data_IF_425016093343
#
_entry.id   IF_425016093343
#
_cell.length_a   1.000
_cell.length_b   1.000
_cell.length_c   1.000
_cell.angle_alpha   90.00
_cell.angle_beta   90.00
_cell.angle_gamma   90.00
#
_symmetry.space_group_name_H-M   'P 1'
#
loop_
_entity.id
_entity.type
_entity.pdbx_description
1 polymer ?
#
# COMPACT_ATOMS: atom_id res chain seq x y z
N UNK A 1 -21.42 8.52 17.92
CA UNK A 1 -22.46 7.29 18.60
C UNK A 1 -23.87 7.51 17.95
N UNK A 2 -25.04 6.59 18.08
CA UNK A 2 -25.97 6.48 17.78
C UNK A 2 -26.73 6.00 18.93
N UNK A 3 -27.46 4.90 18.33
CA UNK A 3 -28.16 4.43 19.54
C UNK A 3 -27.11 3.17 20.38
N UNK A 4 -26.29 2.97 20.41
CA UNK A 4 -24.88 2.59 20.99
C UNK A 4 -24.70 0.77 20.76
N UNK A 5 -25.64 -0.03 19.84
CA UNK A 5 -26.26 -1.15 19.69
C UNK A 5 -25.18 -1.85 19.00
N UNK A 6 -24.73 -1.35 18.17
CA UNK A 6 -23.49 -2.05 17.48
C UNK A 6 -22.49 -1.42 17.50
N UNK A 7 -22.09 -0.54 18.47
CA UNK A 7 -20.62 -0.15 18.95
C UNK A 7 -19.81 -0.40 20.24
N UNK A 8 -19.05 -1.04 20.28
CA UNK A 8 -18.37 -1.57 21.63
C UNK A 8 -17.88 -0.78 22.61
N UNK A 9 -18.05 -0.73 23.50
CA UNK A 9 -17.40 0.52 24.52
C UNK A 9 -16.14 0.64 24.44
N UNK A 10 -15.41 -0.55 24.64
CA UNK A 10 -14.12 -0.55 24.90
C UNK A 10 -13.63 -0.75 23.53
N UNK A 11 -13.82 -1.31 22.71
CA UNK A 11 -12.96 -1.72 21.52
C UNK A 11 -12.71 -0.52 20.16
N UNK A 12 -14.05 0.14 20.17
CA UNK A 12 -14.19 1.29 19.08
C UNK A 12 -13.69 2.70 19.60
N UNK A 13 -13.15 3.87 18.60
CA UNK A 13 -13.50 4.54 19.05
C UNK A 13 -14.46 5.41 18.61
N UNK A 14 -15.44 5.59 19.73
CA UNK A 14 -17.07 6.08 19.06
C UNK A 14 -16.82 7.26 19.86
N UNK A 15 -16.00 7.77 20.83
CA UNK A 15 -15.90 9.05 21.65
C UNK A 15 -14.39 9.31 21.65
N UNK A 16 -13.98 10.62 21.21
CA UNK A 16 -12.55 10.95 21.67
C UNK A 16 -11.41 10.28 20.31
N UNK A 17 -10.10 10.83 20.45
CA UNK A 17 -9.29 10.14 19.27
C UNK A 17 -8.88 8.88 19.22
N UNK A 18 -8.92 7.92 20.39
CA UNK A 18 -8.53 6.43 20.51
C UNK A 18 -9.41 5.60 21.29
N UNK A 19 -9.34 4.27 20.99
CA UNK A 19 -10.52 3.49 22.33
C UNK A 19 -10.52 3.57 23.04
N UNK A 20 -11.73 3.56 24.15
CA UNK A 20 -11.52 3.34 25.26
C UNK A 20 -10.68 2.67 26.13
N UNK A 21 -9.88 1.55 25.28
CA UNK A 21 -9.09 0.72 26.36
C UNK A 21 -7.80 0.85 25.84
N UNK A 22 -7.41 1.74 25.07
CA UNK A 22 -6.17 2.44 25.25
C UNK A 22 -5.94 3.22 25.91
N UNK A 23 -7.02 4.26 26.31
CA UNK A 23 -6.88 5.58 26.65
C UNK A 23 -7.49 4.55 28.36
N UNK A 24 -7.57 3.96 28.72
CA UNK A 24 -7.98 3.28 30.23
C UNK A 24 -7.80 1.59 30.16
N UNK A 25 -6.59 1.89 30.40
CA UNK A 25 -6.14 0.02 29.98
C UNK A 25 -6.61 -0.64 31.54
N UNK A 26 -6.33 -0.30 32.37
CA UNK A 26 -6.24 -0.47 34.05
C UNK A 26 -8.36 -1.18 33.46
N UNK A 27 -9.36 -0.16 33.05
CA UNK A 27 -10.53 -0.62 33.49
C UNK A 27 -10.87 -2.01 32.44
N UNK A 28 -10.44 -2.16 31.59
CA UNK A 28 -10.35 -3.35 30.63
C UNK A 28 -9.78 -4.65 31.18
N UNK A 29 -8.56 -4.04 32.24
CA UNK A 29 -8.36 -5.53 33.32
C UNK A 29 -9.40 -6.04 33.90
N UNK A 30 -9.94 -4.94 34.91
CA UNK A 30 -11.42 -5.60 35.31
C UNK A 30 -12.48 -5.33 34.58
N UNK A 31 -13.25 -5.05 33.65
CA UNK A 31 -14.15 -5.66 32.58
C UNK A 31 -14.18 -7.18 32.46
N UNK A 32 -15.21 -7.65 32.84
CA UNK A 32 -15.88 -9.24 32.49
C UNK A 32 -16.32 -9.15 31.33
N UNK A 33 -16.56 -8.60 30.83
CA UNK A 33 -17.28 -8.27 28.90
C UNK A 33 -16.39 -7.35 28.27
N UNK A 34 -15.76 -8.04 27.54
CA UNK A 34 -14.66 -6.98 26.66
C UNK A 34 -15.65 -6.38 25.81
N UNK A 35 -16.51 -7.43 25.08
CA UNK A 35 -17.24 -6.93 23.81
C UNK A 35 -19.05 -6.24 24.88
N UNK A 36 -18.72 -5.93 25.51
CA UNK A 36 -19.92 -4.55 26.06
C UNK A 36 -20.37 -3.70 25.04
N UNK A 37 -21.35 -3.52 24.45
CA UNK A 37 -21.78 -2.40 23.87
C UNK A 37 -22.12 -1.19 24.75
N UNK A 38 -22.58 -0.15 24.12
CA UNK A 38 -21.93 1.45 24.37
C UNK A 38 -23.57 1.69 24.90
N UNK A 39 -24.67 1.16 24.56
CA UNK A 39 -26.00 0.88 24.52
C UNK A 39 -26.34 0.21 26.40
N UNK A 40 -25.46 -1.08 26.02
CA UNK A 40 -25.79 -1.46 27.90
C UNK A 40 -25.03 -1.18 28.64
N UNK A 41 -24.02 -0.52 28.26
CA UNK A 41 -22.85 -0.32 29.58
C UNK A 41 -23.59 1.18 30.25
N UNK A 42 -24.11 1.45 29.39
CA UNK A 42 -24.77 3.20 29.82
C UNK A 42 -25.97 3.17 30.40
N UNK A 43 -26.53 1.62 30.24
CA UNK A 43 -27.80 1.85 31.02
C UNK A 43 -27.38 1.24 32.21
N UNK A 44 -26.59 -0.12 32.09
CA UNK A 44 -26.15 -0.59 33.71
C UNK A 44 -25.62 0.33 34.36
N UNK A 45 -24.92 1.27 33.95
CA UNK A 45 -23.56 1.73 34.84
C UNK A 45 -22.12 1.10 34.46
N UNK A 46 -21.34 1.69 34.12
CA UNK A 46 -19.78 1.48 34.04
C UNK A 46 -19.16 0.57 34.77
N UNK A 47 -19.55 0.62 35.90
CA UNK A 47 -18.86 -0.44 36.89
C UNK A 47 -19.56 -1.21 37.43
N UNK A 48 -21.14 -1.80 36.55
CA UNK A 48 -21.82 -2.79 36.85
C UNK A 48 -21.09 -4.22 36.14
N UNK A 49 -20.33 -4.29 35.18
CA UNK A 49 -19.49 -5.36 34.75
C UNK A 49 -18.27 -5.65 35.07
N UNK A 50 -17.88 -4.65 36.01
CA UNK A 50 -15.86 -4.80 36.74
C UNK A 50 -16.06 -5.64 37.98
N UNK A 51 -15.27 -6.82 37.63
CA UNK A 51 -14.83 -8.26 38.71
C UNK A 51 -14.53 -7.48 40.00
N UNK A 52 -14.66 -6.24 39.82
CA UNK A 52 -14.54 -5.72 41.39
C UNK A 52 -14.48 -4.44 41.54
N UNK A 53 -14.43 -3.76 42.67
CA UNK A 53 -15.35 -1.59 42.41
C UNK A 53 -13.44 -1.43 42.66
N UNK A 54 -13.74 -0.35 42.27
CA UNK A 54 -12.39 0.67 41.62
C UNK A 54 -11.75 0.76 43.46
N UNK A 55 -10.11 1.09 43.54
CA UNK A 55 -10.02 1.00 44.97
C UNK A 55 -8.63 2.19 45.11
N UNK A 56 -9.26 3.50 44.69
CA UNK A 56 -8.64 4.41 44.87
C UNK A 56 -7.37 5.08 44.17
N UNK A 57 -6.73 6.15 44.59
CA UNK A 57 -5.35 6.58 44.00
C UNK A 57 -5.75 6.55 42.31
N UNK A 58 -4.84 6.12 41.57
CA UNK A 58 -4.58 5.92 40.20
C UNK A 58 -6.04 5.39 39.44
N UNK A 59 -6.70 4.68 39.63
CA UNK A 59 -7.55 3.97 39.11
C UNK A 59 -8.82 5.05 39.46
N UNK A 60 -8.70 5.97 40.66
CA UNK A 60 -9.48 6.79 40.90
C UNK A 60 -9.83 8.00 39.76
N UNK A 61 -8.51 8.61 39.84
CA UNK A 61 -8.43 9.50 38.84
C UNK A 61 -8.89 8.89 37.36
N UNK A 62 -8.04 8.10 36.75
CA UNK A 62 -9.06 7.83 35.45
C UNK A 62 -10.53 7.38 35.51
N UNK A 63 -11.05 6.93 36.92
CA UNK A 63 -12.77 6.96 36.63
C UNK A 63 -12.98 8.57 36.77
N UNK A 64 -12.34 9.70 37.24
CA UNK A 64 -12.97 10.81 37.27
C UNK A 64 -12.78 11.25 35.69
N UNK A 65 -12.23 11.29 35.00
CA UNK A 65 -11.59 11.58 33.58
C UNK A 65 -12.40 10.94 32.54
N UNK A 66 -12.67 9.18 33.12
CA UNK A 66 -13.85 8.68 32.27
C UNK A 66 -15.31 9.46 31.98
N UNK A 67 -15.47 9.54 33.87
CA UNK A 67 -16.55 10.01 34.24
C UNK A 67 -16.96 10.85 33.09
N UNK A 68 -16.31 12.20 33.26
CA UNK A 68 -16.32 13.32 32.81
C UNK A 68 -16.62 13.76 31.45
N UNK A 69 -15.99 12.16 30.40
CA UNK A 69 -16.33 12.31 29.06
C UNK A 69 -17.36 11.70 29.09
N UNK A 70 -17.89 10.75 29.83
CA UNK A 70 -19.73 10.05 29.41
C UNK A 70 -20.30 10.79 29.87
N UNK A 71 -20.38 11.91 31.02
CA UNK A 71 -21.11 13.13 30.85
C UNK A 71 -21.71 14.07 30.17
N UNK A 72 -20.83 14.09 28.83
CA UNK A 72 -20.61 14.40 27.64
C UNK A 72 -21.67 13.36 26.71
N UNK A 73 -21.99 12.50 26.97
CA UNK A 73 -22.00 11.38 25.79
C UNK A 73 -23.99 11.40 26.24
N UNK A 74 -24.56 11.67 25.12
CA UNK A 74 -26.08 11.61 25.32
C UNK A 74 -26.47 10.12 23.57
N UNK A 75 -26.79 9.19 24.25
CA UNK A 75 -27.18 8.23 22.77
C UNK A 75 -28.46 8.91 22.55
N UNK A 76 -28.66 8.78 21.06
CA UNK A 76 -29.94 9.02 19.95
C UNK A 76 -30.38 8.02 19.52
N UNK A 77 -31.80 7.59 19.42
CA UNK A 77 -32.68 6.93 18.81
C UNK A 77 -32.02 6.67 17.67
N UNK A 78 -31.24 6.66 16.92
CA UNK A 78 -30.58 6.60 15.21
C UNK A 78 -29.79 5.65 15.59
N UNK A 79 -29.75 4.62 14.51
CA UNK A 79 -28.66 3.95 14.65
C UNK A 79 -27.48 3.75 14.36
N UNK A 80 -26.76 3.26 15.06
CA UNK A 80 -25.16 3.47 14.93
C UNK A 80 -24.67 4.12 13.32
N UNK A 81 -23.69 4.44 13.01
CA UNK A 81 -23.03 5.07 11.95
C UNK A 81 -21.06 5.36 11.79
N UNK A 82 -21.08 4.29 10.50
CA UNK A 82 -19.19 4.68 10.60
C UNK A 82 -19.30 6.10 9.79
N UNK A 83 -18.57 6.59 10.67
CA UNK A 83 -17.98 7.97 10.24
C UNK A 83 -16.50 8.17 9.75
N UNK A 84 -16.02 8.97 8.75
CA UNK A 84 -14.69 8.82 8.23
C UNK A 84 -14.33 10.56 8.23
N UNK A 85 -12.96 10.44 9.12
CA UNK A 85 -12.94 12.10 9.43
C UNK A 85 -11.42 12.36 8.35
N UNK A 86 -11.80 12.42 7.26
CA UNK A 86 -10.58 12.79 6.71
C UNK A 86 -10.85 14.02 6.31
N UNK A 87 -11.72 14.68 6.22
CA UNK A 87 -12.44 15.60 5.39
C UNK A 87 -13.59 16.66 6.46
N UNK A 88 -13.66 15.91 7.37
CA UNK A 88 -14.13 16.73 8.52
C UNK A 88 -15.63 16.88 8.34
N UNK A 89 -16.45 16.01 7.47
CA UNK A 89 -17.60 15.93 7.43
C UNK A 89 -18.35 14.62 7.67
N UNK A 90 -17.37 13.77 8.26
CA UNK A 90 -17.62 12.78 8.54
C UNK A 90 -18.07 11.25 7.51
N UNK A 91 -17.90 11.60 6.18
CA UNK A 91 -17.89 10.94 5.22
C UNK A 91 -16.91 10.10 4.58
N UNK A 92 -17.24 8.75 3.90
CA UNK A 92 -16.27 7.80 3.66
C UNK A 92 -16.14 8.39 1.90
N UNK A 93 -14.85 9.12 1.83
CA UNK A 93 -15.02 8.83 0.11
C UNK A 93 -13.59 8.15 -0.06
N UNK A 94 -13.46 7.48 -1.13
CA UNK A 94 -11.92 6.50 -1.70
C UNK A 94 -11.10 7.59 -1.95
N UNK A 95 -11.51 9.02 -2.86
CA UNK A 95 -10.38 10.07 -2.98
C UNK A 95 -10.00 10.85 -1.75
N UNK A 96 -10.47 10.37 -0.76
CA UNK A 96 -10.08 11.50 0.74
C UNK A 96 -9.10 10.48 1.12
N UNK A 97 -9.44 8.90 1.18
CA UNK A 97 -8.57 8.07 1.66
C UNK A 97 -7.31 7.72 1.24
N UNK A 98 -7.25 7.89 -0.22
CA UNK A 98 -6.11 7.72 -1.10
C UNK A 98 -5.08 8.88 -0.74
N UNK A 99 -5.89 10.04 -0.66
CA UNK A 99 -5.14 11.54 -0.63
C UNK A 99 -4.13 11.39 0.69
N UNK A 100 -4.93 10.79 1.66
CA UNK A 100 -4.04 10.34 2.98
C UNK A 100 -3.11 9.30 2.86
N UNK A 101 -3.12 7.87 2.41
CA UNK A 101 -2.36 7.04 1.97
C UNK A 101 -1.31 7.48 1.04
N UNK A 102 -1.50 8.48 -0.11
CA UNK A 102 -0.19 9.29 -0.61
C UNK A 102 0.58 9.76 0.02
N UNK A 103 -0.27 11.02 1.47
CA UNK A 103 0.50 11.82 2.01
C UNK A 103 1.56 11.09 2.99
N UNK A 104 1.32 9.85 3.64
CA UNK A 104 2.18 8.75 4.23
C UNK A 104 3.42 7.86 3.40
N UNK A 105 2.72 7.15 2.35
CA UNK A 105 3.87 7.02 1.87
C UNK A 105 3.88 7.64 0.36
N UNK A 106 4.78 8.40 0.66
CA UNK A 106 5.80 9.05 -0.59
C UNK A 106 5.94 8.49 -1.60
N UNK A 107 6.23 8.53 -2.59
CA UNK A 107 6.82 7.67 -4.09
C UNK A 107 7.85 7.12 -3.63
N UNK A 108 8.06 5.76 -3.55
CA UNK A 108 9.36 4.86 -3.97
C UNK A 108 10.36 4.98 -4.82
N UNK A 109 9.80 6.13 -6.11
CA UNK A 109 10.85 6.00 -6.82
C UNK A 109 10.30 7.42 -7.25
N UNK A 110 11.72 8.10 -8.03
CA UNK A 110 11.06 9.18 -8.85
C UNK A 110 10.89 9.28 -10.17
N UNK A 111 10.85 8.18 -11.03
CA UNK A 111 10.32 7.61 -12.20
C UNK A 111 8.41 7.43 -12.24
N UNK A 112 7.91 8.16 -12.74
CA UNK A 112 6.29 7.98 -12.85
C UNK A 112 6.06 6.88 -13.75
N UNK A 113 5.36 5.79 -12.94
CA UNK A 113 5.27 4.83 -14.42
C UNK A 113 4.36 5.55 -15.34
N UNK A 114 4.80 4.90 -16.60
CA UNK A 114 4.51 5.47 -18.09
C UNK A 114 3.62 4.68 -18.44
N UNK A 115 1.88 4.26 -19.01
CA UNK A 115 1.17 3.61 -19.37
C UNK A 115 0.72 4.19 -20.86
N UNK A 116 1.61 3.59 -21.63
CA UNK A 116 1.20 3.09 -22.85
C UNK A 116 -0.19 2.55 -23.28
N UNK A 117 -1.21 3.10 -23.78
CA UNK A 117 -2.53 2.93 -24.27
C UNK A 117 -2.82 1.77 -24.67
N UNK A 118 -1.77 1.37 -25.98
CA UNK A 118 -2.12 0.70 -27.19
C UNK A 118 -1.38 -0.93 -26.18
N UNK A 119 -0.68 -1.22 -24.99
CA UNK A 119 0.08 -2.44 -24.40
C UNK A 119 -1.33 -3.24 -23.93
N UNK A 120 -1.64 -4.55 -23.29
CA UNK A 120 -2.28 -4.95 -22.27
C UNK A 120 -1.77 -4.49 -21.09
N UNK A 121 -3.00 -4.55 -20.16
CA UNK A 121 -2.56 -4.40 -18.97
C UNK A 121 -1.66 -4.77 -18.42
N UNK A 122 -1.25 -6.00 -18.31
CA UNK A 122 -0.36 -7.37 -17.70
C UNK A 122 0.90 -6.84 -18.43
N UNK A 123 0.85 -6.41 -19.79
CA UNK A 123 2.27 -5.74 -19.85
C UNK A 123 3.14 -4.58 -19.21
N UNK A 124 2.01 -3.78 -18.75
CA UNK A 124 2.27 -2.65 -17.79
C UNK A 124 2.44 -2.89 -16.48
N UNK A 125 1.83 -4.43 -15.99
CA UNK A 125 2.48 -4.42 -14.72
C UNK A 125 3.87 -5.24 -14.64
N UNK A 126 3.98 -5.92 -15.34
CA UNK A 126 5.12 -6.57 -15.78
C UNK A 126 6.02 -5.46 -16.12
N UNK A 127 6.10 -4.11 -16.94
CA UNK A 127 7.31 -3.34 -16.95
C UNK A 127 7.18 -2.23 -15.56
N UNK A 128 6.17 -2.33 -14.71
CA UNK A 128 6.02 -1.41 -13.54
C UNK A 128 7.13 -2.37 -12.78
N UNK A 129 6.75 -3.74 -12.69
CA UNK A 129 7.63 -5.11 -11.37
C UNK A 129 9.27 -4.74 -12.26
N UNK A 130 9.43 -4.57 -13.05
CA UNK A 130 10.99 -4.10 -14.06
C UNK A 130 11.84 -2.92 -13.49
N UNK A 131 10.66 -1.89 -13.47
CA UNK A 131 11.58 -0.86 -13.07
C UNK A 131 11.41 -0.51 -11.81
N UNK A 132 10.78 -1.28 -10.63
CA UNK A 132 10.59 -1.75 -9.32
C UNK A 132 12.04 -2.47 -8.88
N UNK A 133 12.69 -3.00 -9.71
CA UNK A 133 13.37 -4.50 -9.56
C UNK A 133 12.86 -5.65 -8.92
N UNK A 134 11.45 -6.12 -9.22
CA UNK A 134 10.53 -6.86 -8.68
C UNK A 134 10.18 -7.98 -9.40
N UNK A 135 11.06 -8.49 -10.66
CA UNK A 135 10.96 -9.33 -11.05
C UNK A 135 11.46 -10.71 -10.76
N UNK A 136 11.25 -11.80 -10.70
CA UNK A 136 11.38 -13.06 -9.99
C UNK A 136 12.86 -12.85 -10.84
N UNK A 137 14.01 -12.55 -11.00
CA UNK A 137 15.10 -13.19 -11.69
C UNK A 137 15.93 -13.95 -10.24
N UNK A 138 17.16 -14.73 -10.75
CA UNK A 138 17.38 -15.32 -9.95
C UNK A 138 18.33 -14.57 -8.37
N UNK A 139 19.23 -13.42 -8.75
CA UNK A 139 19.18 -12.42 -7.65
C UNK A 139 18.28 -12.08 -7.17
N UNK A 140 17.61 -11.85 -7.70
CA UNK A 140 16.15 -10.79 -6.68
C UNK A 140 15.37 -12.52 -5.34
N UNK A 141 15.37 -13.66 -6.22
CA UNK A 141 14.80 -14.95 -5.23
C UNK A 141 16.03 -15.40 -4.39
N UNK A 142 17.21 -15.25 -4.83
CA UNK A 142 18.34 -15.22 -3.89
C UNK A 142 17.95 -14.26 -2.38
N UNK A 143 18.12 -13.20 -2.92
CA UNK A 143 18.20 -11.81 -1.77
C UNK A 143 16.74 -12.33 -0.88
N UNK A 144 15.78 -12.90 -1.61
CA UNK A 144 14.48 -13.49 -1.17
C UNK A 144 14.70 -14.55 -0.02
N UNK A 145 15.58 -14.93 -0.08
CA UNK A 145 16.12 -16.07 0.73
C UNK A 145 15.76 -17.55 -0.41
N UNK A 146 15.30 -17.49 -1.17
CA UNK A 146 15.16 -18.53 -2.11
C UNK A 146 16.18 -19.19 -2.12
N UNK A 147 16.02 -20.87 -1.74
CA UNK A 147 17.39 -21.70 -2.77
C UNK A 147 16.87 -21.32 -4.40
N UNK A 148 18.52 -21.37 -4.77
CA UNK A 148 18.65 -21.24 -6.59
C UNK A 148 20.25 -21.72 -6.45
N UNK A 149 20.44 -22.89 -6.93
CA UNK A 149 21.82 -23.62 -7.55
C UNK A 149 22.99 -22.33 -8.17
N UNK A 150 22.99 -21.35 -8.74
CA UNK A 150 23.22 -20.07 -9.01
C UNK A 150 22.82 -19.13 -9.14
N UNK A 151 23.23 -18.05 -8.96
CA UNK A 151 22.95 -16.68 -8.92
C UNK A 151 23.32 -16.32 -10.84
N UNK A 152 23.80 -17.27 -11.84
CA UNK A 152 24.14 -16.65 -13.17
C UNK A 152 22.62 -17.08 -14.22
N UNK A 153 22.76 -15.93 -15.70
CA UNK A 153 21.74 -15.75 -16.18
C UNK A 153 21.65 -17.45 -16.85
N UNK A 154 20.56 -18.11 -17.01
CA UNK A 154 20.17 -19.43 -17.35
C UNK A 154 20.58 -19.56 -18.77
N UNK A 155 20.71 -18.15 -19.66
CA UNK A 155 20.46 -17.96 -20.56
C UNK A 155 22.10 -18.14 -20.96
N UNK A 156 22.52 -17.06 -20.65
CA UNK A 156 24.36 -16.88 -21.21
C UNK A 156 25.24 -17.66 -20.26
N UNK A 157 24.77 -17.80 -18.97
CA UNK A 157 25.57 -18.42 -18.00
C UNK A 157 27.06 -17.32 -17.98
N UNK A 158 26.55 -16.43 -18.26
CA UNK A 158 28.14 -15.88 -18.16
C UNK A 158 28.04 -13.92 -16.90
N UNK A 159 27.08 -13.83 -16.65
CA UNK A 159 26.88 -12.57 -15.77
C UNK A 159 25.36 -13.27 -14.99
N UNK A 160 25.59 -12.32 -13.46
CA UNK A 160 24.32 -12.61 -12.77
C UNK A 160 22.88 -12.47 -13.23
N UNK A 161 22.05 -12.85 -13.25
CA UNK A 161 20.46 -12.88 -13.45
C UNK A 161 20.18 -12.09 -12.82
N UNK A 162 20.10 -10.46 -12.85
CA UNK A 162 19.48 -9.59 -12.74
C UNK A 162 18.69 -8.72 -13.76
N UNK A 163 17.30 -8.23 -13.36
CA UNK A 163 16.77 -7.81 -14.28
C UNK A 163 17.51 -6.87 -15.68
N UNK A 164 18.24 -6.05 -15.44
CA UNK A 164 19.21 -5.20 -15.93
C UNK A 164 19.86 -6.28 -17.25
N UNK A 165 20.31 -7.23 -16.66
CA UNK A 165 20.84 -7.96 -17.41
C UNK A 165 19.65 -9.08 -17.92
N UNK A 166 18.93 -9.70 -17.75
CA UNK A 166 17.53 -10.28 -18.45
C UNK A 166 17.26 -9.46 -19.72
N UNK A 167 17.27 -7.87 -19.19
CA UNK A 167 16.37 -7.02 -20.15
C UNK A 167 17.07 -6.52 -21.22
N UNK A 168 18.67 -5.95 -21.01
CA UNK A 168 19.14 -5.02 -21.77
C UNK A 168 20.55 -6.07 -21.91
N UNK A 169 20.98 -6.72 -21.12
CA UNK A 169 22.53 -7.19 -21.45
C UNK A 169 23.03 -8.36 -21.75
N UNK A 170 22.15 -9.22 -21.62
CA UNK A 170 21.99 -10.65 -21.90
C UNK A 170 21.88 -10.35 -23.75
N UNK A 171 22.84 -11.60 -24.10
CA UNK A 171 22.89 -11.76 -25.33
C UNK A 171 21.95 -11.89 -26.34
N UNK A 172 20.89 -12.57 -25.89
CA UNK A 172 19.48 -12.94 -26.29
C UNK A 172 18.70 -11.36 -26.36
N UNK A 173 19.02 -10.77 -25.35
CA UNK A 173 18.14 -9.29 -25.39
C UNK A 173 18.60 -8.20 -26.08
N UNK A 174 19.93 -8.22 -26.44
CA UNK A 174 20.93 -7.73 -27.51
C UNK A 174 19.53 -8.03 -28.66
N UNK A 175 19.78 -9.19 -28.63
CA UNK A 175 19.47 -9.40 -30.46
C UNK A 175 18.52 -9.49 -30.87
N UNK A 176 17.14 -9.34 -29.80
CA UNK A 176 16.22 -9.25 -29.53
C UNK A 176 15.49 -7.68 -29.99
N UNK A 177 16.74 -6.65 -29.11
CA UNK A 177 16.15 -5.40 -29.25
C UNK A 177 16.58 -4.76 -30.31
N UNK A 178 18.40 -5.23 -30.84
CA UNK A 178 18.51 -5.04 -32.37
C UNK A 178 17.48 -5.28 -33.19
N UNK A 179 16.86 -6.26 -33.63
CA UNK A 179 15.75 -6.62 -34.26
C UNK A 179 14.65 -5.21 -34.11
N UNK A 180 14.38 -4.96 -33.41
CA UNK A 180 13.43 -3.97 -32.66
C UNK A 180 14.19 -2.78 -33.76
N UNK A 181 14.75 -2.27 -33.16
CA UNK A 181 15.80 -0.89 -33.70
C UNK A 181 15.65 -0.98 -35.23
N UNK A 182 16.57 -2.25 -35.87
CA UNK A 182 16.13 -2.72 -37.23
C UNK A 182 15.19 -2.52 -38.03
N UNK A 183 13.75 -2.78 -36.96
CA UNK A 183 12.24 -2.89 -37.81
C UNK A 183 11.82 -1.43 -37.59
N UNK A 184 12.28 -0.66 -36.96
CA UNK A 184 11.99 0.90 -36.45
C UNK A 184 12.70 1.75 -37.51
N UNK A 185 13.94 1.45 -38.61
CA UNK A 185 14.78 1.88 -39.25
C UNK A 185 16.02 3.07 -37.99
N UNK A 186 15.75 2.88 -37.02
CA UNK A 186 16.90 3.06 -35.74
C UNK A 186 18.62 2.61 -35.46
N UNK A 187 18.74 4.19 -35.34
CA UNK A 187 20.15 3.43 -34.61
C UNK A 187 20.68 2.35 -33.94
N UNK A 188 21.08 1.36 -33.62
CA UNK A 188 21.29 0.62 -32.45
C UNK A 188 22.12 0.98 -30.89
N UNK A 189 21.98 0.79 -29.68
CA UNK A 189 23.30 1.53 -29.36
C UNK A 189 23.12 -0.03 -28.11
N UNK A 190 23.95 0.00 -27.65
CA UNK A 190 23.78 -1.09 -26.08
C UNK A 190 23.63 0.28 -25.01
N UNK A 191 22.73 -0.27 -24.50
CA UNK A 191 21.89 -0.30 -23.29
C UNK A 191 22.10 -1.16 -22.04
N UNK A 192 22.35 -0.70 -21.00
CA UNK A 192 22.88 -1.57 -19.78
C UNK A 192 21.60 -1.02 -18.62
N UNK A 193 20.63 -0.39 -19.25
CA UNK A 193 19.53 -0.44 -17.79
C UNK A 193 18.38 0.48 -18.76
N UNK A 194 17.52 0.48 -17.42
CA UNK A 194 16.35 1.32 -18.07
C UNK A 194 16.69 3.08 -17.92
N UNK A 195 17.51 3.25 -17.80
CA UNK A 195 17.90 4.75 -17.37
C UNK A 195 18.38 5.16 -18.35
N UNK A 196 19.46 4.25 -19.47
CA UNK A 196 20.28 4.46 -20.35
C UNK A 196 19.23 4.46 -21.78
N UNK A 197 18.04 3.27 -21.96
CA UNK A 197 17.17 3.53 -22.34
C UNK A 197 16.03 4.92 -22.48
N UNK A 198 15.88 4.99 -21.31
CA UNK A 198 15.20 6.20 -21.08
C UNK A 198 15.98 7.22 -21.71
N UNK A 199 17.06 7.61 -21.28
CA UNK A 199 18.04 8.95 -22.32
C UNK A 199 17.94 8.92 -23.57
N UNK A 200 17.74 7.49 -24.66
CA UNK A 200 18.45 7.28 -25.68
C UNK A 200 16.78 7.73 -25.77
N UNK A 201 15.78 6.99 -25.55
CA UNK A 201 14.20 7.08 -25.78
C UNK A 201 13.99 8.63 -25.69
N UNK A 202 14.39 9.45 -24.73
CA UNK A 202 13.82 10.97 -25.10
C UNK A 202 14.69 11.66 -26.12
N UNK A 203 15.82 11.16 -26.90
CA UNK A 203 16.66 12.21 -27.44
C UNK A 203 15.50 11.75 -29.31
N UNK A 204 15.42 10.53 -29.21
CA UNK A 204 14.72 10.30 -30.36
C UNK A 204 13.51 11.28 -30.91
N UNK A 205 13.75 11.63 -31.99
CA UNK A 205 12.80 12.79 -32.70
C UNK A 205 11.52 12.04 -33.07
N UNK A 206 10.54 11.64 -32.48
CA UNK A 206 9.04 10.82 -33.69
C UNK A 206 8.24 11.79 -32.82
N UNK A 207 7.00 11.85 -33.53
CA UNK A 207 5.61 12.37 -33.00
C UNK A 207 5.45 11.55 -32.05
N UNK A 208 4.61 12.01 -31.46
CA UNK A 208 4.09 11.58 -29.72
C UNK A 208 3.25 10.25 -30.06
N UNK A 209 2.43 10.01 -30.95
CA UNK A 209 1.59 8.99 -30.98
C UNK A 209 2.29 7.45 -31.64
N UNK A 210 3.15 8.02 -32.55
CA UNK A 210 4.66 7.17 -33.24
C UNK A 210 5.21 6.97 -31.62
N UNK A 211 5.56 7.37 -30.91
CA UNK A 211 6.94 7.28 -29.95
C UNK A 211 6.61 6.77 -29.03
N UNK A 212 4.63 6.99 -28.67
CA UNK A 212 4.17 5.85 -27.93
C UNK A 212 3.51 4.69 -28.26
N UNK A 213 4.08 4.40 -29.88
CA UNK A 213 3.24 2.84 -29.96
C UNK A 213 4.79 2.54 -29.80
N UNK A 214 6.29 2.67 -30.21
CA UNK A 214 7.43 2.56 -30.00
C UNK A 214 7.81 2.03 -28.78
N UNK A 215 7.71 3.03 -27.51
CA UNK A 215 7.64 2.35 -26.45
C UNK A 215 7.05 0.91 -25.98
N UNK A 216 5.31 1.31 -26.69
CA UNK A 216 5.28 -0.27 -26.39
C UNK A 216 5.47 -1.30 -27.19
N UNK A 217 6.15 -1.46 -28.48
CA UNK A 217 7.17 -2.37 -29.06
C UNK A 217 7.78 -2.94 -27.86
N UNK A 218 8.88 -1.96 -27.44
CA UNK A 218 9.86 -2.46 -26.58
C UNK A 218 9.33 -3.05 -25.02
N UNK A 219 8.42 -2.70 -24.41
CA UNK A 219 7.67 -3.31 -23.53
C UNK A 219 7.28 -4.98 -24.17
N UNK A 220 6.39 -4.71 -25.03
CA UNK A 220 6.24 -6.24 -25.95
C UNK A 220 7.35 -7.28 -25.98
N UNK A 221 8.64 -6.21 -26.31
CA UNK A 221 9.98 -7.49 -26.77
C UNK A 221 10.37 -7.43 -25.33
N UNK A 222 10.71 -7.05 -24.30
CA UNK A 222 10.99 -7.06 -22.93
C UNK A 222 10.32 -8.49 -22.27
N UNK A 223 8.57 -8.44 -22.46
CA UNK A 223 7.90 -9.11 -21.78
C UNK A 223 8.35 -10.73 -22.88
N UNK A 224 9.01 -10.53 -23.98
CA UNK A 224 9.10 -11.83 -24.54
C UNK A 224 10.00 -12.17 -24.53
N UNK A 225 10.88 -11.79 -23.93
CA UNK A 225 12.08 -12.48 -23.29
C UNK A 225 12.09 -13.39 -22.27
#
# INVERSE_FOLDING_TARGET
VGDGNNTFFWSDTWKGEVPFRDAFPRFVTLETDKNVRVADKLVAGVVSSFRRPIWGGREQQQWLDLASILATVSLSLVGDRWTCNFSGDGSFRVRDVRNYIDAIFPPSSSEATRWVKSVPIKLHIFSWRARRNCLPTRANLIHRGVNVDSALCPICLLEEEDVHHVLFRCQLAQAVLRRVCRWWDLEWQQWGSFSDWNLWFSTIRLKSKVKSLLEGVFNVAWWSI
#
